data_IF_246133908765
#
_entry.id   IF_246133908765
#
_cell.length_a   1.000
_cell.length_b   1.000
_cell.length_c   1.000
_cell.angle_alpha   90.00
_cell.angle_beta   90.00
_cell.angle_gamma   90.00
#
_symmetry.space_group_name_H-M   'P 1'
#
loop_
_entity.id
_entity.type
_entity.pdbx_description
1 polymer ?
#
# COMPACT_ATOMS: atom_id res chain seq x y z
N UNK A 1 -5.32 -7.71 -33.45
CA UNK A 1 -5.81 -8.88 -32.72
C UNK A 1 -6.27 -8.80 -30.96
N UNK A 2 -7.54 -8.50 -31.14
CA UNK A 2 -8.36 -8.20 -30.07
C UNK A 2 -9.38 -8.51 -29.48
N UNK A 3 -9.83 -9.83 -29.17
CA UNK A 3 -10.71 -10.80 -28.65
C UNK A 3 -10.33 -11.29 -27.49
N UNK A 4 -10.21 -11.26 -26.05
CA UNK A 4 -9.71 -12.13 -25.28
C UNK A 4 -10.62 -11.41 -23.74
N UNK A 5 -10.93 -10.17 -23.76
CA UNK A 5 -11.36 -9.34 -22.33
C UNK A 5 -12.96 -9.92 -21.74
N UNK A 6 -13.52 -10.40 -22.29
CA UNK A 6 -15.19 -10.20 -22.10
C UNK A 6 -15.97 -10.56 -21.49
N UNK A 7 -15.43 -12.29 -20.79
CA UNK A 7 -16.38 -12.48 -19.60
C UNK A 7 -15.93 -12.67 -18.02
N UNK A 8 -15.08 -12.18 -17.88
CA UNK A 8 -14.83 -11.93 -16.19
C UNK A 8 -15.39 -10.81 -15.83
N UNK A 9 -15.30 -9.75 -16.30
CA UNK A 9 -16.32 -8.46 -15.46
C UNK A 9 -17.53 -9.12 -15.28
N UNK A 10 -17.89 -9.58 -15.74
CA UNK A 10 -19.70 -9.68 -15.25
C UNK A 10 -20.01 -10.86 -14.05
N UNK A 11 -18.97 -11.17 -13.53
CA UNK A 11 -19.12 -12.15 -12.13
C UNK A 11 -18.92 -10.46 -10.77
N UNK A 12 -18.38 -9.79 -10.81
CA UNK A 12 -18.03 -8.48 -10.10
C UNK A 12 -19.21 -8.01 -9.96
N UNK A 13 -20.41 -7.76 -10.83
CA UNK A 13 -21.45 -6.36 -10.95
C UNK A 13 -22.50 -7.27 -10.05
N UNK A 14 -22.70 -8.55 -9.61
CA UNK A 14 -23.73 -9.19 -8.90
C UNK A 14 -23.65 -9.27 -7.15
N UNK A 15 -22.71 -8.63 -6.71
CA UNK A 15 -22.49 -8.63 -5.51
C UNK A 15 -22.97 -7.20 -4.69
N UNK A 16 -23.17 -6.34 -5.30
CA UNK A 16 -23.48 -5.01 -4.69
C UNK A 16 -25.55 -4.69 -5.01
N UNK A 17 -26.06 -5.46 -5.78
CA UNK A 17 -27.49 -5.85 -5.40
C UNK A 17 -28.27 -6.14 -4.28
N UNK A 18 -27.47 -6.90 -3.22
CA UNK A 18 -28.14 -7.25 -1.76
C UNK A 18 -28.36 -6.13 -0.69
N UNK A 19 -28.24 -5.07 -0.99
CA UNK A 19 -28.77 -4.15 0.16
C UNK A 19 -29.86 -4.39 0.67
N UNK A 20 -30.93 -5.54 1.15
CA UNK A 20 -31.98 -5.72 1.47
C UNK A 20 -31.83 -5.06 2.87
N UNK A 21 -32.65 -4.40 3.23
CA UNK A 21 -33.05 -3.80 4.98
C UNK A 21 -33.27 -5.14 5.88
N UNK A 22 -32.17 -6.18 5.98
CA UNK A 22 -32.24 -7.10 7.14
C UNK A 22 -32.87 -6.79 8.50
N UNK A 23 -33.98 -6.69 9.08
CA UNK A 23 -34.28 -7.22 10.00
C UNK A 23 -33.39 -6.92 11.12
N UNK A 24 -33.62 -6.39 12.00
CA UNK A 24 -33.02 -5.69 13.41
C UNK A 24 -32.70 -7.40 14.37
N UNK A 25 -31.66 -8.00 14.14
CA UNK A 25 -30.99 -8.46 15.28
C UNK A 25 -30.30 -7.60 16.10
N UNK A 26 -30.34 -7.14 17.63
CA UNK A 26 -29.65 -6.68 18.34
C UNK A 26 -28.15 -6.93 18.71
N UNK A 27 -27.23 -6.92 18.12
CA UNK A 27 -26.06 -7.92 18.19
C UNK A 27 -24.81 -7.01 18.58
N UNK A 28 -24.59 -7.20 20.27
CA UNK A 28 -23.78 -6.55 20.73
C UNK A 28 -22.48 -6.62 20.03
N UNK A 29 -21.00 -5.57 19.89
CA UNK A 29 -20.41 -6.00 19.06
C UNK A 29 -19.20 -5.41 19.95
N UNK A 30 -17.60 -5.77 19.47
CA UNK A 30 -16.82 -5.34 20.20
C UNK A 30 -15.67 -4.12 19.74
N UNK A 31 -15.25 -2.77 20.25
CA UNK A 31 -14.35 -2.25 19.52
C UNK A 31 -13.07 -2.61 18.88
N UNK A 32 -12.88 -3.78 19.53
CA UNK A 32 -11.39 -4.43 19.21
C UNK A 32 -11.41 -6.17 19.04
N UNK A 33 -10.93 -6.49 17.88
CA UNK A 33 -10.55 -7.56 17.76
C UNK A 33 -8.92 -8.21 17.34
N UNK A 34 -8.38 -9.15 18.34
CA UNK A 34 -7.34 -9.21 17.94
C UNK A 34 -7.26 -10.95 17.26
N UNK A 35 -6.52 -11.48 16.12
CA UNK A 35 -7.14 -12.94 15.44
C UNK A 35 -5.35 -13.41 15.38
N UNK A 36 -5.47 -14.85 15.40
CA UNK A 36 -4.67 -15.76 14.96
C UNK A 36 -4.99 -16.44 13.64
N UNK A 37 -4.26 -16.80 12.46
CA UNK A 37 -4.38 -17.59 11.70
C UNK A 37 -3.66 -17.87 11.02
N UNK A 38 -3.79 -19.29 10.21
CA UNK A 38 -3.26 -19.65 9.31
C UNK A 38 -3.89 -19.53 7.55
N UNK A 39 -2.66 -19.07 6.80
CA UNK A 39 -2.78 -18.64 5.64
C UNK A 39 -2.04 -19.63 4.38
N UNK A 40 -2.61 -19.67 3.52
CA UNK A 40 -2.18 -20.69 2.05
C UNK A 40 -2.10 -19.65 0.93
N UNK A 41 -1.24 -18.69 0.58
CA UNK A 41 -0.93 -18.14 -0.52
C UNK A 41 -0.88 -19.13 -1.77
N UNK A 42 -1.75 -19.21 -2.80
CA UNK A 42 -1.62 -19.84 -4.19
C UNK A 42 -0.52 -18.82 -5.22
N UNK A 43 0.76 -18.79 -5.58
CA UNK A 43 1.27 -18.05 -6.41
C UNK A 43 1.16 -18.92 -7.56
N UNK A 44 1.02 -17.98 -8.90
CA UNK A 44 0.76 -18.82 -10.32
C UNK A 44 1.67 -18.16 -11.40
N UNK A 45 2.65 -19.19 -11.57
CA UNK A 45 4.05 -18.58 -12.29
C UNK A 45 3.39 -19.05 -14.00
N UNK A 46 3.54 -18.40 -14.97
CA UNK A 46 2.99 -17.96 -16.41
C UNK A 46 3.31 -19.49 -17.08
N UNK A 47 4.62 -19.87 -16.76
CA UNK A 47 5.40 -21.17 -17.55
C UNK A 47 5.67 -22.17 -16.73
N UNK A 48 5.54 -22.58 -15.79
CA UNK A 48 5.71 -23.78 -14.24
C UNK A 48 4.52 -24.09 -13.47
N UNK A 49 3.28 -23.42 -13.71
CA UNK A 49 2.34 -23.88 -12.87
C UNK A 49 2.33 -22.85 -11.58
N UNK A 50 1.10 -23.44 -10.87
CA UNK A 50 1.00 -22.88 -9.39
C UNK A 50 1.17 -23.90 -8.11
N UNK A 51 2.03 -23.42 -7.38
CA UNK A 51 2.64 -23.44 -5.76
C UNK A 51 2.06 -22.87 -4.74
N UNK A 52 1.42 -24.24 -3.86
CA UNK A 52 0.73 -23.69 -2.44
C UNK A 52 1.80 -23.32 -1.67
N UNK A 53 1.95 -22.00 -0.59
CA UNK A 53 2.57 -22.16 0.99
C UNK A 53 1.79 -21.68 1.58
N UNK A 54 2.36 -22.30 2.58
CA UNK A 54 1.74 -22.20 3.61
C UNK A 54 2.67 -21.28 5.05
N UNK A 55 1.55 -20.27 5.77
CA UNK A 55 2.09 -19.30 6.64
C UNK A 55 1.22 -19.03 7.87
N UNK A 56 1.29 -18.48 8.65
CA UNK A 56 0.52 -18.13 9.54
C UNK A 56 0.55 -16.21 10.15
N UNK A 57 -0.20 -15.84 10.68
CA UNK A 57 -0.17 -14.88 10.86
C UNK A 57 -1.12 -13.84 12.06
N UNK A 58 -0.63 -12.67 12.06
CA UNK A 58 -1.99 -11.86 12.93
C UNK A 58 -2.76 -10.92 12.58
N UNK A 59 -3.79 -10.47 12.97
CA UNK A 59 -4.57 -9.60 12.92
C UNK A 59 -5.76 -8.93 13.64
N UNK A 60 -5.66 -7.39 13.56
CA UNK A 60 -6.20 -6.21 14.23
C UNK A 60 -7.41 -5.92 13.34
N UNK A 61 -8.71 -6.02 14.00
CA UNK A 61 -9.44 -5.15 13.85
C UNK A 61 -9.97 -4.44 14.83
N UNK A 62 -10.37 -3.24 13.97
CA UNK A 62 -11.19 -1.61 14.54
C UNK A 62 -12.58 -1.83 14.35
N UNK A 63 -13.48 -2.56 14.92
CA UNK A 63 -15.06 -2.30 14.77
C UNK A 63 -15.53 -0.49 14.59
N UNK A 64 -15.41 -0.02 13.52
CA UNK A 64 -15.89 1.15 13.63
C UNK A 64 -17.26 2.01 13.83
N UNK A 65 -18.02 1.11 13.50
CA UNK A 65 -19.52 0.35 13.45
C UNK A 65 -19.71 -1.04 13.33
N UNK A 66 -20.93 -1.05 13.43
CA UNK A 66 -21.82 -2.83 13.94
C UNK A 66 -21.01 -3.18 12.33
N UNK A 67 -21.06 -2.63 11.27
CA UNK A 67 -21.24 -3.60 9.89
C UNK A 67 -19.27 -3.01 9.61
N UNK A 68 -19.08 -1.96 10.05
CA UNK A 68 -17.45 -1.72 9.14
C UNK A 68 -16.35 -2.01 10.29
N UNK A 69 -15.13 -2.27 9.87
CA UNK A 69 -14.35 -2.08 10.77
C UNK A 69 -12.86 -1.84 9.69
N UNK A 70 -11.86 -1.28 10.43
CA UNK A 70 -10.75 -1.37 10.06
C UNK A 70 -9.98 -2.77 10.33
N UNK A 71 -9.28 -2.99 9.03
CA UNK A 71 -8.59 -4.38 9.56
C UNK A 71 -6.92 -4.06 8.97
N UNK A 72 -5.80 -4.26 9.87
CA UNK A 72 -4.54 -5.01 9.88
C UNK A 72 -4.39 -6.18 9.66
N UNK A 73 -3.73 -6.65 8.68
CA UNK A 73 -2.86 -8.43 9.14
C UNK A 73 -1.45 -8.17 8.81
N UNK A 74 -0.79 -9.01 9.20
CA UNK A 74 0.49 -9.55 9.00
C UNK A 74 0.49 -10.90 8.71
N UNK A 75 0.89 -11.50 7.76
CA UNK A 75 0.89 -12.80 7.52
C UNK A 75 2.30 -13.45 7.13
N UNK A 76 3.19 -14.09 7.60
CA UNK A 76 4.98 -14.62 7.11
C UNK A 76 4.85 -15.86 6.42
N UNK A 77 5.07 -16.02 5.59
CA UNK A 77 5.19 -17.51 5.06
C UNK A 77 6.74 -17.63 4.52
N UNK A 78 7.01 -18.77 5.66
CA UNK A 78 8.34 -19.37 5.84
C UNK A 78 8.87 -19.89 5.06
N UNK A 79 8.16 -21.06 4.27
CA UNK A 79 8.59 -21.76 3.11
C UNK A 79 9.58 -20.95 2.12
N UNK A 80 10.70 -21.62 1.67
CA UNK A 80 11.54 -21.05 0.70
C UNK A 80 11.36 -21.14 -1.04
N UNK A 81 10.34 -20.10 -0.90
CA UNK A 81 10.48 -20.18 -2.71
C UNK A 81 11.20 -20.37 -3.45
N UNK A 82 11.67 -21.43 -4.08
CA UNK A 82 12.78 -21.37 -5.59
C UNK A 82 12.70 -20.66 -6.17
N UNK A 83 13.35 -19.36 -6.53
CA UNK A 83 12.86 -18.31 -7.69
C UNK A 83 12.70 -18.71 -9.10
N UNK A 84 13.64 -19.96 -9.52
CA UNK A 84 13.82 -20.49 -10.72
C UNK A 84 12.15 -20.78 -11.17
N UNK A 85 11.05 -20.81 -10.27
CA UNK A 85 9.92 -21.16 -10.19
C UNK A 85 8.89 -20.24 -10.53
N UNK A 86 9.36 -18.80 -9.85
CA UNK A 86 7.99 -18.11 -9.44
C UNK A 86 8.93 -16.49 -9.70
N UNK A 87 10.20 -16.34 -10.31
CA UNK A 87 10.42 -14.82 -10.59
C UNK A 87 10.94 -14.03 -9.07
N UNK A 88 9.87 -14.40 -8.11
CA UNK A 88 10.03 -14.43 -6.72
C UNK A 88 10.22 -15.63 -5.58
N UNK A 89 11.01 -15.43 -5.01
CA UNK A 89 12.40 -16.77 -4.19
C UNK A 89 12.32 -16.05 -2.93
N UNK A 90 12.44 -17.31 -1.95
CA UNK A 90 12.71 -16.85 -0.17
C UNK A 90 11.51 -17.06 0.43
N UNK A 91 11.58 -16.13 1.81
CA UNK A 91 10.48 -16.28 2.65
C UNK A 91 9.88 -14.95 1.93
N UNK A 92 8.24 -15.06 2.52
CA UNK A 92 7.44 -13.66 2.19
C UNK A 92 6.74 -13.51 3.45
N UNK A 93 6.82 -12.28 3.43
CA UNK A 93 5.88 -11.36 4.16
C UNK A 93 5.09 -10.49 3.47
N UNK A 94 3.73 -10.87 3.92
CA UNK A 94 2.63 -9.66 3.49
C UNK A 94 2.12 -9.21 4.55
N UNK A 95 2.17 -7.68 4.44
CA UNK A 95 1.34 -6.91 5.70
C UNK A 95 0.25 -5.66 4.81
N UNK A 96 -1.03 -6.07 5.69
CA UNK A 96 -1.98 -5.78 4.34
C UNK A 96 -3.22 -4.52 5.40
N UNK A 97 -3.59 -3.57 4.69
CA UNK A 97 -4.80 -2.69 5.79
C UNK A 97 -5.19 -2.00 5.48
N UNK A 98 -7.00 -1.91 6.09
CA UNK A 98 -7.86 -1.09 4.93
C UNK A 98 -9.29 -1.66 5.66
N UNK A 99 -10.38 -1.44 4.77
CA UNK A 99 -11.77 -1.69 5.26
C UNK A 99 -12.17 -3.41 5.28
N UNK A 100 -12.81 -3.31 5.93
CA UNK A 100 -13.95 -4.98 5.70
C UNK A 100 -15.54 -4.26 6.29
N UNK A 101 -16.36 -4.59 5.10
CA UNK A 101 -17.76 -4.66 5.51
C UNK A 101 -18.38 -5.42 5.22
N UNK A 102 -19.71 -5.46 6.69
CA UNK A 102 -20.12 -6.67 7.19
C UNK A 102 -21.42 -6.71 5.46
N UNK A 103 -21.64 -7.63 5.00
CA UNK A 103 -23.08 -7.44 4.38
C UNK A 103 -24.07 -8.13 5.19
N UNK A 104 -23.90 -9.45 5.20
CA UNK A 104 -25.03 -10.04 5.98
C UNK A 104 -24.22 -10.60 7.40
N UNK A 105 -25.40 -10.25 8.47
CA UNK A 105 -24.70 -10.22 9.55
C UNK A 105 -25.98 -10.94 10.46
N UNK A 106 -25.87 -12.32 10.93
CA UNK A 106 -26.83 -12.73 12.30
C UNK A 106 -26.11 -12.78 13.47
N UNK A 107 -27.13 -13.52 14.30
CA UNK A 107 -26.31 -13.90 15.58
C UNK A 107 -25.71 -14.87 15.66
N UNK A 108 -25.16 -15.96 14.87
CA UNK A 108 -23.81 -16.43 14.54
C UNK A 108 -22.70 -16.33 13.24
N UNK A 109 -23.30 -15.54 12.52
CA UNK A 109 -22.76 -15.51 11.36
C UNK A 109 -22.80 -14.60 10.86
N UNK A 110 -21.63 -13.81 10.27
CA UNK A 110 -21.54 -12.76 9.29
C UNK A 110 -20.80 -13.23 8.12
N UNK A 111 -21.04 -12.47 7.11
CA UNK A 111 -20.62 -12.30 5.54
C UNK A 111 -19.83 -11.16 5.21
N UNK A 112 -18.56 -10.84 5.58
CA UNK A 112 -18.23 -9.39 4.81
C UNK A 112 -17.33 -9.46 3.56
N UNK A 113 -17.11 -8.05 2.90
CA UNK A 113 -15.98 -8.29 2.10
C UNK A 113 -15.09 -7.28 2.28
N UNK A 114 -13.71 -7.30 1.55
CA UNK A 114 -12.76 -6.32 2.26
C UNK A 114 -11.95 -5.84 0.69
N UNK A 115 -11.65 -4.99 1.39
CA UNK A 115 -10.33 -3.66 0.24
C UNK A 115 -9.47 -3.40 1.24
N UNK A 116 -8.22 -4.24 1.01
CA UNK A 116 -6.81 -3.62 1.97
C UNK A 116 -5.59 -3.69 1.28
N UNK A 117 -5.18 -1.94 0.50
CA UNK A 117 -3.71 -2.28 0.08
C UNK A 117 -2.98 -2.62 0.91
N UNK A 118 -1.73 -2.72 0.90
CA UNK A 118 -0.70 -3.00 1.41
C UNK A 118 1.12 -3.67 0.48
N UNK A 119 1.63 -4.53 1.44
CA UNK A 119 2.71 -4.91 0.61
C UNK A 119 3.56 -6.59 1.01
N UNK A 120 3.80 -7.06 -0.36
CA UNK A 120 4.55 -8.06 -0.11
C UNK A 120 5.82 -7.92 -0.44
N UNK A 121 6.37 -8.76 0.85
CA UNK A 121 8.11 -8.76 0.37
C UNK A 121 8.79 -10.49 0.65
N UNK A 122 9.37 -10.17 -0.63
CA UNK A 122 10.22 -11.47 -0.73
C UNK A 122 11.93 -11.28 -0.24
N UNK A 123 12.21 -12.07 0.09
CA UNK A 123 13.84 -12.08 0.81
C UNK A 123 14.59 -12.28 -0.46
N UNK A 124 14.26 -13.40 -1.60
CA UNK A 124 14.76 -13.60 -2.84
C UNK A 124 13.84 -13.37 -4.44
N UNK A 125 14.03 -12.18 -4.85
CA UNK A 125 13.43 -11.92 -5.54
C UNK A 125 14.66 -12.03 -6.66
N UNK A 126 14.62 -13.00 -7.89
CA UNK A 126 15.36 -12.89 -8.97
C UNK A 126 15.56 -11.72 -9.83
N UNK A 127 17.07 -11.36 -9.59
CA UNK A 127 17.20 -10.41 -10.87
C UNK A 127 18.33 -10.30 -12.01
N UNK A 128 17.88 -9.65 -12.78
CA UNK A 128 19.05 -9.98 -14.09
C UNK A 128 20.33 -9.24 -13.80
N UNK A 129 21.42 -10.21 -13.75
CA UNK A 129 22.80 -9.73 -13.28
C UNK A 129 23.71 -10.56 -14.58
N UNK A 130 24.17 -9.19 -15.31
CA UNK A 130 24.75 -9.18 -16.77
C UNK A 130 26.30 -10.06 -16.14
N UNK A 131 26.62 -10.16 -15.09
CA UNK A 131 28.01 -10.64 -15.01
C UNK A 131 28.20 -11.61 -14.31
N UNK A 132 26.94 -12.22 -14.30
CA UNK A 132 26.52 -13.90 -13.52
C UNK A 132 26.43 -15.23 -14.94
N UNK A 133 27.24 -16.00 -14.93
CA UNK A 133 27.05 -17.03 -15.70
C UNK A 133 25.73 -17.80 -15.81
N UNK A 134 25.00 -17.68 -15.01
CA UNK A 134 23.39 -17.86 -14.90
C UNK A 134 22.77 -16.71 -15.71
N UNK A 135 23.05 -15.10 -15.67
CA UNK A 135 22.41 -14.19 -15.67
C UNK A 135 21.77 -13.35 -14.80
N UNK A 136 21.46 -14.03 -13.66
CA UNK A 136 20.62 -13.96 -12.72
C UNK A 136 20.89 -13.90 -11.33
N UNK A 137 20.80 -13.06 -10.51
CA UNK A 137 21.38 -12.50 -8.83
C UNK A 137 19.54 -12.92 -8.25
N UNK A 138 19.66 -12.70 -6.90
CA UNK A 138 18.55 -12.88 -5.77
C UNK A 138 18.94 -11.56 -4.62
N UNK A 139 17.62 -10.59 -4.77
CA UNK A 139 17.77 -9.91 -3.85
C UNK A 139 16.64 -9.89 -3.17
N UNK A 140 16.46 -9.16 -1.89
CA UNK A 140 15.06 -9.18 -1.29
C UNK A 140 14.21 -7.68 -2.21
N UNK A 141 13.11 -8.04 -2.86
CA UNK A 141 11.97 -7.06 -3.03
C UNK A 141 10.89 -6.57 -2.99
N UNK A 142 10.09 -5.64 -2.57
CA UNK A 142 8.77 -5.39 -1.96
C UNK A 142 7.81 -4.91 -2.73
N UNK A 143 6.88 -5.78 -3.00
CA UNK A 143 5.87 -5.05 -3.75
C UNK A 143 4.88 -4.51 -3.60
N UNK A 144 4.06 -3.46 -4.12
CA UNK A 144 2.86 -2.95 -3.77
C UNK A 144 1.45 -4.02 -4.00
N UNK A 145 0.45 -4.70 -3.00
CA UNK A 145 -0.71 -5.15 -3.54
C UNK A 145 -1.41 -4.72 -2.99
N UNK A 146 -2.33 -4.75 -3.66
CA UNK A 146 -3.80 -4.48 -3.49
C UNK A 146 -5.06 -5.88 -2.90
N UNK A 147 -4.73 -6.12 -1.48
CA UNK A 147 -6.05 -7.15 -1.28
C UNK A 147 -7.24 -7.01 -0.98
N UNK A 148 -7.94 -8.05 -2.21
CA UNK A 148 -9.55 -7.79 -2.66
C UNK A 148 -9.69 -8.87 -1.81
N UNK A 149 -11.18 -9.09 -1.31
CA UNK A 149 -11.89 -10.57 -1.04
C UNK A 149 -12.86 -10.60 -0.47
N UNK A 150 -13.60 -11.35 0.56
CA UNK A 150 -14.38 -11.71 1.52
C UNK A 150 -14.14 -12.99 2.10
N UNK A 151 -15.33 -13.06 3.16
CA UNK A 151 -14.97 -14.40 4.30
C UNK A 151 -16.21 -14.21 4.78
N UNK A 152 -16.42 -15.34 6.17
CA UNK A 152 -17.13 -15.34 6.57
C UNK A 152 -17.03 -15.62 8.50
N UNK A 153 -17.29 -14.92 9.13
CA UNK A 153 -17.37 -14.94 10.86
C UNK A 153 -18.41 -16.00 11.08
N UNK A 154 -18.07 -17.03 12.23
CA UNK A 154 -18.46 -17.67 13.30
C UNK A 154 -18.23 -17.15 14.09
N UNK A 155 -19.76 -16.97 14.95
CA UNK A 155 -19.59 -16.30 16.44
C UNK A 155 -19.33 -17.27 17.14
N UNK A 156 -18.47 -17.88 18.20
CA UNK A 156 -18.25 -19.05 19.01
C UNK A 156 -19.26 -18.68 20.28
N UNK A 157 -18.74 -17.83 20.41
CA UNK A 157 -19.45 -17.20 21.72
C UNK A 157 -19.48 -15.07 21.87
N UNK A 158 -19.74 -14.67 22.48
CA UNK A 158 -19.51 -13.19 22.75
C UNK A 158 -18.15 -12.58 22.46
N UNK A 159 -16.72 -13.43 22.86
CA UNK A 159 -15.55 -13.43 22.78
C UNK A 159 -14.50 -14.00 21.80
N UNK A 160 -15.58 -14.81 21.25
CA UNK A 160 -14.44 -16.14 20.70
C UNK A 160 -15.11 -16.39 19.02
N UNK A 161 -14.26 -15.68 17.86
CA UNK A 161 -14.96 -15.78 16.62
C UNK A 161 -14.45 -16.40 15.41
N UNK A 162 -14.65 -17.34 15.28
CA UNK A 162 -14.04 -18.49 13.88
C UNK A 162 -14.10 -17.67 12.71
N UNK A 163 -12.89 -17.12 11.66
CA UNK A 163 -13.07 -17.07 10.89
C UNK A 163 -12.66 -17.53 9.48
N UNK A 164 -13.10 -17.42 8.11
CA UNK A 164 -12.34 -18.06 6.96
C UNK A 164 -12.03 -16.90 6.06
N UNK A 165 -11.50 -16.72 5.20
CA UNK A 165 -11.49 -15.63 4.40
C UNK A 165 -10.27 -16.06 2.93
N UNK A 166 -11.18 -15.71 1.51
CA UNK A 166 -11.21 -15.58 0.28
C UNK A 166 -10.45 -14.77 -0.44
N UNK A 167 -8.98 -14.49 -0.77
CA UNK A 167 -9.05 -13.43 -1.36
C UNK A 167 -7.75 -13.20 -2.36
N UNK A 168 -8.20 -12.16 -3.43
CA UNK A 168 -6.87 -12.26 -4.20
C UNK A 168 -6.00 -10.72 -4.02
N UNK A 169 -4.81 -11.27 -4.72
CA UNK A 169 -3.76 -10.06 -4.23
C UNK A 169 -3.12 -9.91 -5.49
N UNK A 170 -3.87 -8.72 -6.51
CA UNK A 170 -3.23 -8.28 -7.79
C UNK A 170 -1.73 -7.72 -7.03
N UNK A 171 -0.42 -7.62 -7.75
CA UNK A 171 0.53 -7.09 -7.55
C UNK A 171 1.56 -7.22 -9.21
N UNK A 172 2.22 -5.94 -8.80
CA UNK A 172 2.63 -5.67 -10.25
C UNK A 172 4.39 -5.99 -9.78
N UNK A 173 4.69 -6.87 -11.27
CA UNK A 173 5.90 -7.44 -11.28
C UNK A 173 6.80 -5.77 -12.36
N UNK A 174 7.83 -5.20 -11.71
CA UNK A 174 8.34 -4.38 -13.10
C UNK A 174 8.81 -5.00 -13.89
N UNK A 175 8.85 -4.52 -14.93
CA UNK A 175 9.74 -4.40 -16.58
C UNK A 175 11.50 -4.52 -15.46
N UNK A 176 12.19 -5.52 -16.31
CA UNK A 176 13.46 -5.49 -15.61
C UNK A 176 14.41 -5.64 -17.09
N UNK A 177 15.60 -4.82 -17.34
CA UNK A 177 16.28 -4.95 -18.48
C UNK A 177 18.02 -5.12 -18.07
N UNK A 178 18.64 -6.32 -18.40
CA UNK A 178 20.26 -6.30 -18.40
C UNK A 178 21.05 -6.36 -19.68
N UNK A 179 22.14 -5.52 -19.96
CA UNK A 179 22.54 -5.11 -20.83
C UNK A 179 23.72 -7.12 -21.02
N UNK A 180 23.83 -7.33 -21.91
CA UNK A 180 24.92 -8.72 -21.94
C UNK A 180 26.16 -8.44 -22.31
N UNK A 181 27.22 -9.18 -21.77
CA UNK A 181 28.27 -9.27 -21.90
C UNK A 181 28.81 -10.03 -23.76
N UNK A 182 28.89 -8.92 -24.89
CA UNK A 182 29.08 -9.16 -25.80
C UNK A 182 27.96 -8.22 -27.04
N UNK A 183 27.54 -7.81 -26.26
CA UNK A 183 26.08 -6.75 -26.69
C UNK A 183 24.70 -7.50 -26.92
N UNK A 184 23.91 -6.75 -27.05
CA UNK A 184 22.65 -7.43 -26.58
C UNK A 184 21.80 -6.78 -25.46
N UNK A 185 20.41 -7.02 -25.40
CA UNK A 185 19.86 -6.70 -24.14
C UNK A 185 18.67 -7.53 -23.64
N UNK A 186 19.38 -8.40 -22.21
CA UNK A 186 17.71 -9.50 -22.27
C UNK A 186 17.00 -8.67 -21.15
N UNK A 187 16.03 -8.61 -21.72
CA UNK A 187 14.40 -7.86 -21.20
C UNK A 187 13.73 -8.66 -20.40
N UNK A 188 13.07 -8.08 -19.38
CA UNK A 188 11.95 -9.23 -18.79
C UNK A 188 10.75 -7.63 -18.78
N UNK A 189 9.28 -8.22 -19.72
CA UNK A 189 8.41 -7.60 -19.28
C UNK A 189 8.00 -7.96 -17.90
N UNK A 190 7.33 -6.83 -17.38
CA UNK A 190 6.72 -6.08 -16.25
C UNK A 190 5.22 -6.80 -16.82
N UNK A 191 4.38 -7.78 -15.66
CA UNK A 191 3.29 -8.21 -15.42
C UNK A 191 2.27 -7.73 -14.37
N UNK A 192 0.95 -7.54 -14.63
CA UNK A 192 0.48 -7.77 -12.84
C UNK A 192 -0.04 -9.49 -13.05
N UNK A 193 1.04 -10.22 -11.55
CA UNK A 193 0.29 -11.09 -11.06
C UNK A 193 -0.46 -11.23 -10.15
N UNK A 194 -1.31 -11.75 -9.95
CA UNK A 194 -2.22 -12.63 -8.88
C UNK A 194 -2.42 -13.49 -8.28
N UNK A 195 -2.58 -13.49 -7.12
CA UNK A 195 -2.18 -14.55 -5.99
C UNK A 195 -3.46 -15.04 -5.29
N UNK A 196 -3.67 -16.08 -5.31
CA UNK A 196 -5.36 -16.47 -3.95
C UNK A 196 -5.20 -16.85 -2.84
N UNK A 197 -5.70 -16.29 -2.25
CA UNK A 197 -5.20 -16.35 -0.74
C UNK A 197 -6.34 -17.14 0.03
N UNK A 198 -5.97 -18.07 1.13
CA UNK A 198 -7.32 -18.55 1.53
C UNK A 198 -6.61 -18.24 3.27
N UNK A 199 -7.46 -17.91 4.35
CA UNK A 199 -7.01 -17.90 5.48
C UNK A 199 -8.37 -18.58 6.27
N UNK A 200 -7.40 -19.18 7.53
CA UNK A 200 -8.64 -19.65 8.63
C UNK A 200 -8.07 -19.36 10.02
N UNK A 201 -8.96 -18.45 10.60
CA UNK A 201 -8.17 -17.95 12.04
C UNK A 201 -9.19 -18.35 13.26
N UNK A 202 -8.55 -17.77 14.32
CA UNK A 202 -9.87 -17.64 15.33
C UNK A 202 -9.61 -16.11 16.23
N UNK A 203 -10.12 -15.34 16.28
CA UNK A 203 -9.90 -13.96 16.88
C UNK A 203 -10.76 -13.88 18.31
N UNK A 204 -10.08 -13.15 19.09
CA UNK A 204 -10.78 -12.70 20.59
C UNK A 204 -11.13 -11.25 20.39
N UNK A 205 -12.06 -11.33 21.36
CA UNK A 205 -12.74 -10.29 21.17
C UNK A 205 -12.72 -8.96 22.80
N UNK A 206 -11.67 -8.69 22.92
CA UNK A 206 -11.63 -8.07 24.20
C UNK A 206 -12.79 -6.74 24.30
N UNK A 207 -13.09 -6.48 25.99
CA UNK A 207 -13.53 -5.54 26.14
C UNK A 207 -15.31 -5.50 26.26
N UNK A 208 -15.97 -4.76 26.42
CA UNK A 208 -17.41 -4.06 26.72
C UNK A 208 -18.31 -4.77 25.66
N UNK A 209 -18.72 -5.66 25.42
CA UNK A 209 -19.87 -5.30 24.11
C UNK A 209 -20.99 -3.88 23.79
N UNK A 210 -20.58 -3.58 22.86
CA UNK A 210 -21.41 -2.49 22.39
C UNK A 210 -22.89 -2.89 21.76
N UNK A 211 -24.39 -2.23 22.43
CA UNK A 211 -25.45 -2.71 22.19
C UNK A 211 -26.15 -1.33 21.60
N UNK A 212 -25.37 -0.17 21.17
CA UNK A 212 -25.89 0.95 20.75
C UNK A 212 -24.88 1.38 20.03
N UNK A 213 -25.10 1.97 18.39
CA UNK A 213 -24.59 2.55 17.66
C UNK A 213 -24.54 3.91 18.30
N UNK A 214 -23.64 4.33 18.97
CA UNK A 214 -23.68 5.79 20.19
C UNK A 214 -23.13 6.69 18.85
N UNK A 215 -24.01 7.89 18.66
CA UNK A 215 -23.52 9.03 17.71
C UNK A 215 -22.37 9.49 18.61
N UNK A 216 -21.36 9.47 17.55
CA UNK A 216 -20.02 10.00 18.00
C UNK A 216 -19.85 11.16 17.29
N UNK A 217 -19.80 12.37 18.56
CA UNK A 217 -19.77 13.80 17.76
C UNK A 217 -18.55 13.94 17.80
N UNK A 218 -18.48 14.79 16.33
CA UNK A 218 -17.08 15.38 16.05
C UNK A 218 -16.89 16.71 16.59
N UNK A 219 -15.68 16.28 17.70
CA UNK A 219 -15.36 17.42 18.29
C UNK A 219 -13.82 17.56 17.58
N UNK A 220 -13.68 18.95 18.24
CA UNK A 220 -11.94 19.43 17.90
C UNK A 220 -11.59 19.78 16.57
N UNK A 221 -11.10 21.39 16.78
CA UNK A 221 -10.32 21.56 15.60
C UNK A 221 -9.00 21.43 14.92
N UNK A 222 -8.23 20.44 15.80
CA UNK A 222 -7.18 19.47 15.53
C UNK A 222 -7.08 18.26 15.05
N UNK A 223 -6.25 17.73 14.72
CA UNK A 223 -6.02 16.24 14.16
C UNK A 223 -4.86 16.26 13.95
N UNK A 224 -3.91 15.35 14.60
CA UNK A 224 -2.33 14.77 14.11
C UNK A 224 -2.57 13.64 14.80
N UNK A 225 -1.63 13.03 13.78
CA UNK A 225 -0.96 11.71 14.33
C UNK A 225 0.27 10.59 13.23
N UNK A 226 0.58 9.57 13.87
CA UNK A 226 1.50 8.82 12.83
C UNK A 226 0.64 8.45 11.41
N UNK A 227 1.38 8.51 10.28
CA UNK A 227 1.12 7.72 9.53
C UNK A 227 2.37 7.02 8.65
N UNK A 228 1.62 5.73 8.30
CA UNK A 228 2.37 5.14 6.91
C UNK A 228 2.01 5.23 6.13
N UNK A 229 3.09 5.23 4.91
CA UNK A 229 2.86 5.32 3.80
C UNK A 229 3.49 4.60 2.59
N UNK A 230 2.91 4.39 1.50
CA UNK A 230 3.57 3.42 0.20
C UNK A 230 3.63 4.37 -0.91
N UNK A 231 4.53 4.47 -1.51
CA UNK A 231 4.97 5.84 -2.91
C UNK A 231 5.16 4.26 -4.12
N UNK A 232 4.99 4.50 -5.24
CA UNK A 232 4.72 3.39 -6.40
C UNK A 232 5.39 4.33 -7.08
N UNK A 233 6.96 4.57 -7.19
CA UNK A 233 7.59 5.17 -8.36
C UNK A 233 7.81 4.59 -9.15
N UNK A 234 7.79 5.34 -10.29
CA UNK A 234 7.62 4.96 -11.81
C UNK A 234 9.36 5.48 -12.40
N UNK A 235 10.21 4.40 -12.85
CA UNK A 235 11.12 4.86 -13.37
C UNK A 235 11.27 4.46 -14.83
N UNK A 236 11.90 5.89 -15.78
CA UNK A 236 12.09 6.15 -16.73
C UNK A 236 13.45 5.62 -17.20
N UNK A 237 14.04 4.84 -17.90
CA UNK A 237 15.09 4.15 -18.65
C UNK A 237 14.88 2.47 -19.50
N UNK A 238 16.21 2.24 -19.38
CA UNK A 238 15.58 0.54 -20.19
C UNK A 238 15.89 -0.29 -19.16
N UNK A 239 15.43 -0.11 -17.91
CA UNK A 239 14.79 -0.71 -16.54
C UNK A 239 13.13 0.05 -16.02
N UNK A 240 13.00 -0.11 -17.20
CA UNK A 240 11.13 0.77 -17.00
C UNK A 240 10.91 -0.26 -15.65
N UNK A 241 10.44 0.21 -14.69
CA UNK A 241 9.96 -0.37 -13.56
C UNK A 241 9.24 0.41 -12.28
N UNK A 242 7.73 -0.21 -11.66
CA UNK A 242 7.59 0.66 -10.87
C UNK A 242 8.42 0.22 -9.32
N UNK A 243 8.99 1.22 -8.56
CA UNK A 243 9.53 0.49 -7.53
C UNK A 243 8.49 1.42 -6.27
N UNK A 244 8.56 0.16 -5.14
CA UNK A 244 7.19 0.19 -4.19
C UNK A 244 8.60 0.82 -2.90
N UNK A 245 8.18 2.10 -2.78
CA UNK A 245 8.78 2.46 -1.50
C UNK A 245 7.98 3.02 -0.35
N UNK A 246 8.28 2.23 0.97
CA UNK A 246 7.47 1.95 1.99
C UNK A 246 8.08 3.42 3.04
N UNK A 247 7.44 4.01 3.49
CA UNK A 247 7.87 5.20 4.51
C UNK A 247 6.65 5.39 5.60
N UNK A 248 7.38 6.60 6.46
CA UNK A 248 6.85 6.56 8.14
C UNK A 248 6.81 8.17 8.20
N UNK A 249 5.92 8.72 9.12
CA UNK A 249 5.51 9.70 9.38
C UNK A 249 4.69 10.38 10.29
N UNK A 250 4.44 11.36 10.39
CA UNK A 250 2.76 11.98 10.68
C UNK A 250 2.37 12.85 9.91
N UNK A 251 1.08 13.41 9.97
CA UNK A 251 0.22 14.05 9.80
C UNK A 251 -0.39 14.98 10.82
N UNK A 252 -0.97 16.15 9.77
CA UNK A 252 -1.51 16.80 11.27
C UNK A 252 -2.63 18.17 9.89
N UNK A 253 -4.19 17.76 10.45
CA UNK A 253 -5.24 18.69 10.04
C UNK A 253 -5.76 20.23 10.74
N UNK A 254 -5.98 21.44 10.44
CA UNK A 254 -6.75 22.02 11.19
C UNK A 254 -8.20 22.16 10.32
N UNK A 255 -9.15 22.27 10.79
CA UNK A 255 -10.41 22.79 10.49
C UNK A 255 -10.62 24.23 10.35
N UNK A 256 -10.41 24.92 9.05
CA UNK A 256 -10.11 25.99 8.95
C UNK A 256 -11.86 26.35 8.70
N UNK A 257 -12.81 25.37 7.98
CA UNK A 257 -14.36 25.49 7.65
C UNK A 257 -15.05 24.42 7.89
N UNK A 258 -16.35 24.40 7.78
CA UNK A 258 -17.08 23.60 8.36
C UNK A 258 -16.56 21.95 6.68
N UNK A 259 -15.91 22.50 5.81
CA UNK A 259 -15.95 21.45 4.89
C UNK A 259 -14.46 21.69 4.47
N UNK A 260 -13.57 22.58 4.86
CA UNK A 260 -12.13 22.87 4.28
C UNK A 260 -11.62 22.84 5.30
N UNK A 261 -10.45 21.90 5.73
CA UNK A 261 -9.21 21.66 6.73
C UNK A 261 -7.87 22.12 5.77
N UNK A 262 -6.92 22.77 6.42
CA UNK A 262 -5.85 22.89 6.62
C UNK A 262 -5.15 21.42 6.31
N UNK A 263 -3.96 21.16 5.89
CA UNK A 263 -3.55 19.33 5.89
C UNK A 263 -2.25 19.38 5.48
N UNK A 264 -1.71 18.71 6.55
CA UNK A 264 -0.10 18.52 6.09
C UNK A 264 0.61 17.17 6.19
N UNK A 265 1.33 16.73 5.75
CA UNK A 265 1.94 15.31 6.15
C UNK A 265 3.68 15.54 6.29
N UNK A 266 4.04 14.66 6.80
CA UNK A 266 6.07 15.11 6.51
C UNK A 266 6.40 13.75 6.80
N UNK A 267 6.84 12.87 5.78
CA UNK A 267 7.11 11.68 5.53
C UNK A 267 8.36 11.13 5.20
N UNK A 268 8.95 10.23 6.12
CA UNK A 268 10.74 9.64 5.56
C UNK A 268 10.57 8.06 4.99
N UNK A 269 11.38 7.85 3.99
CA UNK A 269 11.30 6.79 3.33
C UNK A 269 12.60 6.40 3.41
N UNK A 270 13.01 5.22 4.32
CA UNK A 270 14.27 4.91 4.34
C UNK A 270 14.92 3.95 3.67
N UNK A 271 14.20 3.43 2.86
CA UNK A 271 15.29 2.16 2.01
C UNK A 271 16.02 3.03 0.67
N UNK A 272 15.15 4.04 0.74
CA UNK A 272 16.18 4.57 -0.65
C UNK A 272 16.09 4.28 -1.85
N UNK A 273 15.90 5.23 -3.21
CA UNK A 273 15.98 4.82 -4.87
C UNK A 273 17.06 3.97 -4.83
N UNK A 274 17.69 3.00 -4.52
CA UNK A 274 19.13 3.09 -5.22
C UNK A 274 19.25 2.92 -6.32
N UNK A 275 20.28 4.01 -6.41
CA UNK A 275 21.36 5.41 -7.21
C UNK A 275 20.11 5.21 -8.37
N UNK A 276 20.53 6.64 -9.01
CA UNK A 276 21.71 7.20 -9.45
C UNK A 276 21.10 8.22 -10.55
N UNK A 277 19.87 8.35 -10.44
CA UNK A 277 19.54 9.84 -12.02
C UNK A 277 20.12 10.82 -10.96
N UNK A 278 20.43 12.03 -12.15
CA UNK A 278 20.76 13.27 -12.01
C UNK A 278 19.66 13.89 -10.94
N UNK A 279 18.77 13.69 -10.57
CA UNK A 279 17.18 14.23 -9.21
C UNK A 279 16.65 13.38 -8.70
N UNK A 280 17.00 11.64 -8.08
CA UNK A 280 16.71 10.89 -7.41
C UNK A 280 17.53 10.17 -7.06
N UNK A 281 17.63 9.63 -5.87
CA UNK A 281 18.47 8.89 -5.01
C UNK A 281 18.57 8.87 -3.69
N UNK A 282 18.90 7.40 -2.96
CA UNK A 282 18.96 8.00 -1.63
C UNK A 282 17.58 7.82 -1.07
N UNK A 283 17.79 8.01 0.43
CA UNK A 283 16.47 8.42 1.11
C UNK A 283 15.78 9.63 0.61
N UNK A 284 14.39 9.27 0.97
CA UNK A 284 13.40 10.19 0.50
C UNK A 284 12.94 10.87 1.99
N UNK A 285 12.74 12.40 2.07
CA UNK A 285 12.11 13.22 2.89
C UNK A 285 10.94 13.93 2.08
N UNK A 286 9.61 13.82 2.48
CA UNK A 286 8.43 14.25 1.95
C UNK A 286 7.75 15.37 2.78
N UNK A 287 7.86 16.29 2.17
CA UNK A 287 7.09 17.64 3.10
C UNK A 287 5.68 17.71 2.30
N UNK A 288 4.28 17.83 2.51
CA UNK A 288 3.10 17.87 2.00
C UNK A 288 2.44 19.09 2.98
N UNK A 289 1.81 20.31 2.13
CA UNK A 289 1.18 21.35 2.84
C UNK A 289 0.42 21.75 1.96
N UNK A 290 -1.03 21.84 2.56
CA UNK A 290 -1.97 22.09 1.75
C UNK A 290 -3.59 21.95 2.56
N UNK A 291 -4.60 21.59 1.32
CA UNK A 291 -6.14 21.94 1.67
C UNK A 291 -6.66 20.14 1.81
N UNK A 292 -7.82 19.86 2.45
CA UNK A 292 -8.87 18.90 2.42
C UNK A 292 -9.82 19.37 2.51
N UNK A 293 -10.54 19.04 1.01
CA UNK A 293 -12.26 19.86 1.47
C UNK A 293 -12.89 18.16 0.92
N UNK A 294 -14.36 18.42 1.97
CA UNK A 294 -15.17 17.68 1.99
C UNK A 294 -16.03 17.20 2.46
N UNK A 295 -17.06 16.28 3.27
CA UNK A 295 -17.71 15.91 3.76
C UNK A 295 -17.42 15.25 5.22
N UNK A 296 -17.83 15.70 6.63
CA UNK A 296 -17.84 14.65 7.61
C UNK A 296 -18.67 14.32 8.10
N UNK A 297 -19.27 13.15 8.70
CA UNK A 297 -20.60 13.17 9.77
C UNK A 297 -20.33 12.32 10.92
N UNK A 298 -20.84 11.77 11.85
CA UNK A 298 -20.38 11.52 12.52
C UNK A 298 -19.40 10.10 12.74
N UNK A 299 -19.53 8.99 11.52
CA UNK A 299 -18.34 8.17 11.47
C UNK A 299 -17.81 8.06 10.95
N UNK A 300 -17.46 8.60 9.75
CA UNK A 300 -16.52 8.86 8.30
C UNK A 300 -16.88 10.18 8.13
N UNK A 301 -15.66 10.13 7.15
CA UNK A 301 -15.64 11.58 6.02
C UNK A 301 -14.90 11.18 4.96
N UNK A 302 -15.56 11.79 3.92
CA UNK A 302 -14.56 11.86 2.69
C UNK A 302 -14.12 13.29 2.05
N UNK A 303 -13.28 12.97 1.74
CA UNK A 303 -12.15 14.22 1.61
C UNK A 303 -11.37 14.42 0.12
N UNK A 304 -11.57 15.37 -0.80
CA UNK A 304 -10.48 15.79 -1.66
C UNK A 304 -9.55 16.52 -0.96
N UNK A 305 -8.03 16.06 -1.58
CA UNK A 305 -6.52 16.96 -1.11
C UNK A 305 -6.22 17.49 -2.37
N UNK A 306 -6.06 18.41 -2.02
CA UNK A 306 -4.69 19.11 -3.29
C UNK A 306 -3.17 19.69 -2.16
N UNK A 307 -2.55 19.03 -2.04
CA UNK A 307 -1.09 19.72 -1.04
C UNK A 307 0.31 20.10 -2.16
N UNK A 308 0.51 21.09 -2.29
CA UNK A 308 2.13 21.47 -2.85
C UNK A 308 3.51 20.98 -2.00
N UNK A 309 3.88 20.65 -2.39
CA UNK A 309 5.61 20.52 -1.12
C UNK A 309 6.72 19.81 -1.99
N UNK A 310 7.40 19.26 -1.25
CA UNK A 310 8.70 19.20 -1.66
C UNK A 310 9.25 17.59 -1.37
N UNK A 311 9.84 17.21 -2.42
CA UNK A 311 10.75 15.58 -1.65
C UNK A 311 12.44 15.80 -2.28
N UNK A 312 12.49 15.58 -1.55
CA UNK A 312 14.20 15.93 -0.95
C UNK A 312 14.60 14.30 -1.04
N UNK A 313 15.90 14.30 -1.46
CA UNK A 313 16.47 12.85 -2.25
C UNK A 313 17.50 13.34 -1.60
N UNK A 314 18.27 12.13 -0.63
CA UNK A 314 19.87 12.23 0.07
C UNK A 314 20.83 12.11 -1.08
N UNK A 315 20.60 11.52 -2.30
CA UNK A 315 22.00 11.16 -2.96
C UNK A 315 21.96 11.01 -4.16
N UNK A 316 21.41 11.61 -4.69
CA UNK A 316 20.73 12.11 -6.30
C UNK A 316 22.56 12.21 -7.22
N UNK A 317 23.07 12.03 -8.47
CA UNK A 317 24.18 12.06 -8.91
C UNK A 317 24.24 13.39 -9.21
N UNK A 318 25.61 14.35 -8.40
CA UNK A 318 26.02 15.41 -8.56
C UNK A 318 27.26 15.67 -9.85
N UNK A 319 27.59 14.55 -9.81
CA UNK A 319 29.01 14.51 -11.05
C UNK A 319 29.85 13.05 -11.14
N UNK A 320 30.60 13.16 -12.12
CA UNK A 320 31.69 12.06 -12.51
C UNK A 320 32.62 12.63 -12.62
N UNK A 321 34.00 12.12 -11.72
CA UNK A 321 35.26 12.41 -11.66
C UNK A 321 35.88 11.82 -12.68
N UNK A 322 36.78 12.61 -13.40
CA UNK A 322 37.90 12.03 -14.50
C UNK A 322 38.48 10.47 -14.47
N UNK A 323 38.28 9.70 -13.05
CA UNK A 323 38.36 8.76 -12.93
C UNK A 323 37.51 7.55 -12.78
N UNK A 324 36.17 8.22 -13.27
CA UNK A 324 34.87 7.66 -13.24
C UNK A 324 33.80 7.53 -12.10
N UNK A 325 34.62 7.96 -10.98
CA UNK A 325 33.57 8.11 -9.43
C UNK A 325 33.05 8.71 -9.38
N UNK A 326 31.60 8.29 -8.94
CA UNK A 326 30.32 8.72 -8.67
C UNK A 326 30.45 10.17 -7.51
N UNK A 327 29.69 11.02 -7.80
CA UNK A 327 29.43 12.12 -6.57
C UNK A 327 28.08 12.45 -6.61
N UNK A 328 27.78 12.64 -5.10
CA UNK A 328 26.63 12.63 -5.00
C UNK A 328 26.09 13.57 -4.20
N UNK A 329 24.81 14.37 -3.89
CA UNK A 329 24.19 15.62 -3.54
C UNK A 329 23.33 15.59 -3.16
N UNK A 330 22.40 16.23 -2.30
CA UNK A 330 20.97 16.52 -1.98
C UNK A 330 20.26 17.10 -3.16
N UNK A 331 19.16 16.23 -3.69
CA UNK A 331 18.70 16.87 -4.71
C UNK A 331 16.65 17.29 -3.79
N UNK A 332 16.32 18.69 -3.76
CA UNK A 332 14.86 18.99 -3.71
C UNK A 332 14.22 19.23 -4.91
N UNK A 333 12.42 18.51 -4.89
CA UNK A 333 12.19 18.79 -5.95
C UNK A 333 10.61 19.45 -5.29
N UNK A 334 9.98 20.33 -6.02
CA UNK A 334 8.51 20.90 -6.10
C UNK A 334 7.60 19.56 -6.11
N UNK A 335 6.73 19.10 -5.49
CA UNK A 335 5.70 18.75 -5.37
C UNK A 335 4.18 18.81 -5.78
N UNK A 336 3.03 18.03 -6.65
CA UNK A 336 2.08 18.53 -5.86
C UNK A 336 0.99 17.39 -5.94
N UNK A 337 0.31 16.84 -4.65
CA UNK A 337 -0.39 15.74 -4.53
C UNK A 337 -1.83 16.25 -4.61
N UNK A 338 -2.20 15.46 -5.40
CA UNK A 338 -3.70 15.41 -5.68
C UNK A 338 -4.23 14.12 -5.54
N UNK A 339 -5.64 14.06 -4.59
CA UNK A 339 -6.15 12.25 -4.45
C UNK A 339 -7.25 12.89 -3.25
N UNK A 340 -7.61 11.72 -2.74
CA UNK A 340 -8.73 11.39 -1.74
C UNK A 340 -8.10 10.92 -0.32
N UNK A 341 -9.24 10.98 0.61
CA UNK A 341 -9.05 10.76 2.08
C UNK A 341 -10.38 10.52 2.73
N UNK A 342 -9.96 9.19 3.39
CA UNK A 342 -11.58 8.75 3.55
C UNK A 342 -10.81 8.78 5.11
N UNK A 343 -11.53 9.15 6.62
CA UNK A 343 -11.46 9.22 8.09
C UNK A 343 -12.94 8.29 8.38
N UNK A 344 -12.21 7.24 9.95
CA UNK A 344 -13.35 6.84 10.40
C UNK A 344 -13.16 7.33 11.64
N UNK A 345 -14.00 7.40 12.40
CA UNK A 345 -14.39 8.46 13.52
C UNK A 345 -14.97 7.38 14.74
N UNK A 346 -13.74 6.07 15.40
CA UNK A 346 -14.33 5.23 16.10
C UNK A 346 -14.02 5.91 17.51
N UNK A 347 -14.01 7.01 17.76
CA UNK A 347 -13.81 7.21 18.89
C UNK A 347 -14.13 8.96 18.90
N UNK A 348 -14.37 9.54 19.71
CA UNK A 348 -14.29 11.22 19.98
C UNK A 348 -13.45 11.89 19.64
N UNK A 349 -12.44 11.20 20.19
CA UNK A 349 -10.75 11.93 19.85
C UNK A 349 -10.39 11.03 18.77
N UNK A 350 -10.57 10.02 18.04
CA UNK A 350 -9.53 8.96 17.41
C UNK A 350 -9.78 9.27 15.84
N UNK A 351 -8.97 9.18 15.18
CA UNK A 351 -9.74 9.52 13.54
C UNK A 351 -8.56 8.45 12.91
N UNK A 352 -9.35 7.58 12.16
CA UNK A 352 -8.60 6.44 11.53
C UNK A 352 -8.54 7.11 9.86
N UNK A 353 -7.00 7.13 9.24
CA UNK A 353 -7.15 7.42 8.10
C UNK A 353 -6.46 6.84 7.08
N UNK A 354 -7.38 6.68 5.93
CA UNK A 354 -6.69 6.53 4.47
C UNK A 354 -6.95 7.22 3.36
N UNK A 355 -5.45 7.14 2.74
CA UNK A 355 -5.35 8.36 1.65
C UNK A 355 -4.86 6.97 0.42
N UNK A 356 -5.50 7.80 -0.69
CA UNK A 356 -4.64 7.33 -1.86
C UNK A 356 -4.70 8.92 -3.10
N UNK A 357 -3.77 8.76 -3.35
CA UNK A 357 -3.30 10.38 -4.35
C UNK A 357 -2.67 9.66 -5.87
N UNK A 358 -2.21 10.67 -6.33
CA UNK A 358 -0.97 10.91 -7.34
C UNK A 358 -0.19 12.16 -7.10
N UNK A 359 0.70 11.64 -6.74
CA UNK A 359 1.87 12.68 -6.41
C UNK A 359 2.80 13.15 -7.59
N UNK A 360 2.67 14.61 -8.11
CA UNK A 360 3.67 15.01 -9.33
C UNK A 360 4.37 15.25 -8.43
N UNK A 361 5.64 14.97 -9.45
CA UNK A 361 6.96 15.43 -9.09
C UNK A 361 7.77 16.47 -10.16
N UNK A 362 8.01 17.74 -9.75
CA UNK A 362 8.82 18.41 -11.11
C UNK A 362 10.42 18.37 -11.27
N UNK A 363 10.82 18.06 -11.59
CA UNK A 363 11.99 17.65 -11.61
C UNK A 363 12.93 18.99 -12.74
N UNK A 364 13.55 19.79 -12.41
CA UNK A 364 14.27 21.32 -12.48
C UNK A 364 15.54 20.96 -13.82
N UNK A 365 16.21 21.43 -14.50
CA UNK A 365 17.21 21.40 -14.84
C UNK A 365 18.28 21.14 -13.79
N UNK A 366 19.19 20.00 -14.24
CA UNK A 366 20.50 20.16 -13.07
C UNK A 366 21.66 20.47 -13.81
N UNK A 367 22.67 20.77 -13.30
CA UNK A 367 23.99 20.57 -13.85
C UNK A 367 24.55 19.85 -12.93
N UNK A 368 25.29 18.82 -13.77
CA UNK A 368 26.25 17.72 -13.36
C UNK A 368 27.53 18.09 -13.97
N UNK A 369 28.49 17.75 -12.73
CA UNK A 369 29.94 18.24 -13.12
C UNK A 369 30.50 16.91 -13.45
N UNK A 370 31.01 16.79 -15.29
CA UNK A 370 31.22 15.23 -15.71
C UNK A 370 32.47 16.02 -15.97
N UNK A 371 34.22 15.59 -15.01
CA UNK A 371 35.60 15.50 -15.45
C UNK A 371 36.06 16.99 -15.34
N UNK A 372 35.13 18.23 -14.48
CA UNK A 372 35.29 18.96 -13.86
C UNK A 372 34.49 20.49 -14.42
N UNK A 373 33.64 19.84 -15.46
CA UNK A 373 32.75 20.83 -15.91
C UNK A 373 31.40 20.39 -16.44
N UNK A 374 30.69 21.98 -15.80
CA UNK A 374 29.42 21.17 -15.35
C UNK A 374 28.29 21.32 -16.91
N UNK A 375 27.64 19.88 -17.01
CA UNK A 375 26.95 19.75 -18.07
C UNK A 375 25.61 19.88 -17.68
N UNK A 376 24.61 20.83 -18.33
CA UNK A 376 23.25 20.74 -17.89
C UNK A 376 22.58 19.31 -18.41
N UNK A 377 21.88 18.71 -17.50
CA UNK A 377 21.64 17.59 -17.76
C UNK A 377 19.79 17.55 -17.29
N UNK A 378 18.80 16.92 -17.68
CA UNK A 378 17.26 16.62 -17.70
C UNK A 378 16.87 18.46 -18.15
N UNK A 379 16.57 18.37 -19.12
CA UNK A 379 15.55 19.37 -19.28
C UNK A 379 14.33 19.12 -17.75
N UNK A 380 13.26 20.18 -17.68
CA UNK A 380 12.06 20.11 -16.29
C UNK A 380 11.37 18.76 -16.69
N UNK A 381 11.18 17.54 -16.44
CA UNK A 381 10.61 16.43 -16.48
C UNK A 381 9.30 16.37 -15.10
N UNK A 382 8.21 15.96 -15.50
CA UNK A 382 7.39 16.12 -14.81
C UNK A 382 6.72 14.23 -14.46
N UNK A 383 6.91 13.73 -13.12
CA UNK A 383 6.94 12.21 -13.09
C UNK A 383 5.69 12.33 -11.98
N UNK A 384 4.78 11.31 -12.58
CA UNK A 384 3.54 10.58 -11.55
C UNK A 384 4.39 9.59 -10.51
N UNK A 385 3.17 9.46 -9.33
CA UNK A 385 3.78 8.99 -8.42
C UNK A 385 2.38 8.37 -7.78
N UNK A 386 2.12 7.17 -7.90
CA UNK A 386 1.00 6.69 -6.95
C UNK A 386 1.07 7.16 -5.43
N UNK A 387 1.14 7.16 -4.50
CA UNK A 387 0.84 7.11 -3.02
C UNK A 387 -0.70 6.55 -2.64
N UNK A 388 -0.16 5.45 -1.40
CA UNK A 388 -0.99 5.09 -0.50
C UNK A 388 -0.58 5.48 0.73
N UNK A 389 -1.38 6.22 2.04
CA UNK A 389 -1.57 5.86 3.58
C UNK A 389 -2.80 5.66 4.19
N UNK A 390 -1.88 5.50 5.24
CA UNK A 390 -2.36 4.92 6.31
C UNK A 390 -2.37 5.90 7.90
N UNK A 391 -2.97 6.17 8.68
CA UNK A 391 -2.82 6.37 9.80
C UNK A 391 -3.88 6.68 10.74
N UNK A 392 -3.29 6.55 12.34
CA UNK A 392 -4.35 7.15 13.50
C UNK A 392 -4.13 8.27 13.87
N UNK A 393 -5.16 9.28 14.31
CA UNK A 393 -4.78 10.50 14.86
C UNK A 393 -5.55 10.62 15.99
N UNK A 394 -5.27 11.31 16.83
CA UNK A 394 -6.20 11.93 18.14
C UNK A 394 -6.56 13.27 17.21
N UNK A 395 -8.14 13.59 17.94
CA UNK A 395 -8.91 15.04 17.53
C UNK A 395 -8.67 15.86 19.13
N UNK A 396 -8.43 16.93 18.82
CA UNK A 396 -8.32 18.20 20.30
C UNK A 396 -9.51 19.36 20.31
#
# INVERSE_FOLDING_TARGET
MMRWLAPRCKLFSLLFVFAAPSLFAQEDYTRIEFGLQYSTIRLTSHDLGASNYSGFGGRFDWNLIRRLAFESQVDFFPEHLIPLVTLQGGQTLQAVFGVRAKVLQTRRLSVFGLIRPGLFHFTDAEYLLPSSPTGFGLRPETHFVLNLGGGLEYYVSARWVLRADIEGNPYRVPNSSAALPGGGTLFRQGKIDDTTRLSFGVAYRPGRLINNEEEVPVRGKWEAGPLFSTMLITREGPTDGVRTEPGFGGYASYRLYKVLYFDTDLLYFPRGTGSSGPHDGGTIFQGLFGVKGGIRRNHFGIFGKVRPGFHSYSDALSGVTLSGAETFDRSTNFVLDLGGILEFYPTKHGALRLEAGDTHIYFGTRDLNIAGAPQPVGGGSLRHTIQFATGYGWRF
#
